data_IF_459945428087
#
_entry.id   IF_459945428087
#
_cell.length_a   1.000
_cell.length_b   1.000
_cell.length_c   1.000
_cell.angle_alpha   90.00
_cell.angle_beta   90.00
_cell.angle_gamma   90.00
#
_symmetry.space_group_name_H-M   'P 1'
#
loop_
_entity.id
_entity.type
_entity.pdbx_description
1 polymer ?
#
# COMPACT_ATOMS: atom_id res chain seq x y z
N UNK A 1 -20.47 0.53 6.55
CA UNK A 1 -20.17 0.46 5.60
C UNK A 1 -18.55 0.15 5.35
N UNK A 2 -18.28 0.16 4.01
CA UNK A 2 -17.05 -0.31 3.76
C UNK A 2 -15.53 1.30 4.04
N UNK A 3 -14.65 1.08 4.16
CA UNK A 3 -13.79 2.27 4.06
C UNK A 3 -13.26 2.54 2.55
N UNK A 4 -13.29 3.74 2.01
CA UNK A 4 -12.84 3.85 0.94
C UNK A 4 -11.31 4.31 1.09
N UNK A 5 -10.57 3.36 0.44
CA UNK A 5 -8.87 3.26 0.23
C UNK A 5 -8.02 3.56 -1.26
N UNK A 6 -7.80 4.83 -0.93
CA UNK A 6 -6.80 4.76 -2.57
C UNK A 6 -5.08 4.40 -2.25
N UNK A 7 -4.77 3.70 -3.23
CA UNK A 7 -3.62 2.43 -3.24
C UNK A 7 -2.66 3.22 -4.11
N UNK A 8 -1.78 3.16 -3.75
CA UNK A 8 -0.29 3.94 -4.47
C UNK A 8 0.08 2.76 -4.53
N UNK A 9 1.08 2.51 -6.08
CA UNK A 9 2.00 1.09 -6.11
C UNK A 9 2.99 1.38 -6.41
N UNK A 10 3.65 0.25 -6.67
CA UNK A 10 5.52 0.82 -7.33
C UNK A 10 5.11 0.74 -8.39
N UNK A 11 6.13 1.58 -9.55
CA UNK A 11 5.67 1.53 -11.05
C UNK A 11 6.91 0.25 -11.50
N UNK A 12 8.20 0.40 -10.92
CA UNK A 12 8.92 -0.86 -11.57
C UNK A 12 8.40 -2.15 -11.30
N UNK A 13 7.07 -2.27 -10.75
CA UNK A 13 6.55 -4.26 -10.17
C UNK A 13 5.60 -3.90 -11.37
N UNK A 14 5.30 -2.93 -11.64
CA UNK A 14 3.79 -3.10 -13.29
C UNK A 14 3.76 -4.35 -13.72
N UNK A 15 5.22 -4.45 -14.45
CA UNK A 15 5.37 -5.47 -15.20
C UNK A 15 5.17 -7.17 -14.77
N UNK A 16 5.33 -7.22 -13.41
CA UNK A 16 5.38 -8.17 -12.18
C UNK A 16 4.01 -8.41 -11.31
N UNK A 17 3.40 -7.81 -11.01
CA UNK A 17 2.51 -7.49 -9.63
C UNK A 17 1.39 -6.57 -10.70
N UNK A 18 -0.11 -7.04 -10.80
CA UNK A 18 -0.81 -6.34 -11.57
C UNK A 18 -1.99 -5.63 -10.24
N UNK A 19 -1.30 -6.17 -8.99
CA UNK A 19 -2.11 -5.22 -7.64
C UNK A 19 -3.06 -6.51 -7.36
N UNK A 20 -3.60 -7.81 -7.76
CA UNK A 20 -4.40 -8.85 -7.73
C UNK A 20 -4.53 -8.89 -5.73
N UNK A 21 -3.38 -9.07 -5.02
CA UNK A 21 -3.48 -9.45 -3.87
C UNK A 21 -3.81 -8.32 -2.89
N UNK A 22 -3.30 -6.93 -3.73
CA UNK A 22 -3.89 -5.62 -2.98
C UNK A 22 -5.03 -5.41 -2.98
N UNK A 23 -6.01 -5.47 -4.07
CA UNK A 23 -7.35 -5.35 -4.27
C UNK A 23 -7.94 -6.43 -3.29
N UNK A 24 -7.50 -8.21 -3.09
CA UNK A 24 -8.09 -9.31 -2.98
C UNK A 24 -8.14 -8.54 -0.83
N UNK A 25 -6.97 -8.46 -0.26
CA UNK A 25 -6.81 -7.91 0.84
C UNK A 25 -7.45 -7.13 1.17
N UNK A 26 -7.46 -5.57 0.64
CA UNK A 26 -8.72 -4.61 0.70
C UNK A 26 -9.93 -5.14 0.99
N UNK A 27 -10.38 -5.55 -0.40
CA UNK A 27 -11.90 -6.16 -0.30
C UNK A 27 -12.24 -7.12 0.73
N UNK A 28 -11.58 -8.43 1.40
CA UNK A 28 -11.60 -9.18 2.33
C UNK A 28 -11.41 -8.22 3.76
N UNK A 29 -10.38 -7.32 4.22
CA UNK A 29 -10.10 -6.67 5.12
C UNK A 29 -9.05 -7.56 5.78
N UNK A 30 -8.24 -8.16 4.89
CA UNK A 30 -6.44 -8.92 5.58
C UNK A 30 -5.52 -7.77 5.57
N UNK A 31 -4.52 -8.57 6.35
CA UNK A 31 -3.29 -8.08 6.29
C UNK A 31 -3.17 -6.60 6.81
N UNK A 32 -2.55 -5.56 6.10
CA UNK A 32 -2.71 -4.28 6.67
C UNK A 32 -4.43 -3.53 6.72
N UNK A 33 -5.64 -4.03 5.84
CA UNK A 33 -6.47 -3.66 6.01
C UNK A 33 -6.99 -4.06 7.06
N UNK A 34 -7.24 -5.42 8.17
CA UNK A 34 -7.39 -5.38 9.03
C UNK A 34 -8.56 -5.13 10.17
N UNK A 35 -7.46 -3.76 10.59
CA UNK A 35 -8.34 -2.99 11.79
C UNK A 35 -9.37 -2.23 11.18
N UNK A 36 -9.01 -2.25 9.62
CA UNK A 36 -10.03 -1.20 9.12
C UNK A 36 -11.74 -2.12 8.55
N UNK A 37 -11.30 -3.66 8.61
CA UNK A 37 -12.64 -4.60 8.21
C UNK A 37 -12.10 -4.61 6.55
N UNK A 38 -13.39 -5.21 5.78
CA UNK A 38 -13.45 -5.03 4.59
C UNK A 38 -13.37 -2.93 3.76
N UNK A 39 -12.62 -3.31 3.08
CA UNK A 39 -12.60 -2.22 2.32
C UNK A 39 -12.76 -1.65 0.68
N UNK A 40 -13.26 -0.71 0.15
CA UNK A 40 -13.66 -0.04 -1.35
C UNK A 40 -12.34 0.60 -1.74
N UNK A 41 -12.15 -0.04 -2.76
CA UNK A 41 -11.01 0.03 -3.55
C UNK A 41 -11.12 1.31 -4.67
N UNK A 42 -11.18 2.65 -4.31
CA UNK A 42 -11.48 3.84 -4.85
C UNK A 42 -10.69 5.04 -5.54
N UNK A 43 -9.21 3.99 -5.42
CA UNK A 43 -8.59 4.82 -6.82
C UNK A 43 -7.03 3.67 -6.54
N UNK A 44 -6.66 3.80 -7.76
CA UNK A 44 -4.72 3.04 -7.63
C UNK A 44 -3.84 3.58 -8.95
N UNK A 45 -3.03 3.88 -8.06
CA UNK A 45 -2.28 4.77 -8.86
C UNK A 45 -0.94 4.19 -8.77
N UNK A 46 0.09 4.42 -9.43
CA UNK A 46 1.47 4.26 -9.10
C UNK A 46 2.50 5.40 -8.32
N UNK A 47 3.36 5.28 -7.95
CA UNK A 47 4.11 6.06 -7.33
C UNK A 47 4.91 7.19 -7.94
N UNK A 48 5.02 7.08 -9.78
CA UNK A 48 5.25 7.93 -10.19
C UNK A 48 6.38 7.92 -10.91
N UNK A 49 7.58 6.70 -10.07
CA UNK A 49 8.66 6.79 -10.25
C UNK A 49 9.42 6.95 -9.34
N UNK A 50 10.29 6.94 -9.35
CA UNK A 50 11.80 7.09 -8.16
C UNK A 50 12.13 8.69 -8.39
N UNK A 51 12.28 9.46 -7.84
CA UNK A 51 12.47 9.15 -5.78
C UNK A 51 10.93 9.57 -5.28
N UNK A 52 9.90 9.25 -6.34
CA UNK A 52 8.41 9.17 -5.60
C UNK A 52 7.97 10.55 -5.18
N UNK A 53 8.60 11.32 -5.62
CA UNK A 53 7.92 13.19 -5.63
C UNK A 53 6.56 12.92 -5.96
N UNK A 54 6.08 12.12 -6.94
CA UNK A 54 4.75 12.52 -7.51
C UNK A 54 3.73 11.85 -6.73
N UNK A 55 4.14 10.68 -5.69
CA UNK A 55 3.28 9.95 -4.89
C UNK A 55 2.42 10.89 -4.58
N UNK A 56 3.29 12.04 -3.58
CA UNK A 56 2.40 13.10 -2.71
C UNK A 56 1.41 13.53 -3.06
N UNK A 57 1.93 14.56 -4.52
CA UNK A 57 0.82 14.77 -5.25
C UNK A 57 -0.53 13.68 -5.49
N UNK A 58 -0.35 12.72 -6.06
CA UNK A 58 -1.42 11.56 -6.24
C UNK A 58 -1.83 11.12 -4.94
N UNK A 59 -0.96 10.87 -3.59
CA UNK A 59 -2.38 10.67 -2.55
C UNK A 59 -3.26 11.61 -2.11
N UNK A 60 -2.77 12.97 -2.68
CA UNK A 60 -3.74 14.26 -2.35
C UNK A 60 -4.69 14.24 -2.85
N UNK A 61 -4.69 13.58 -4.45
CA UNK A 61 -5.21 13.36 -5.26
C UNK A 61 -6.89 12.30 -5.47
N UNK A 62 -5.91 11.22 -4.71
CA UNK A 62 -6.64 10.17 -3.89
C UNK A 62 -7.74 10.47 -2.83
N UNK A 63 -6.99 12.00 -1.48
CA UNK A 63 -7.78 11.63 -0.94
C UNK A 63 -8.93 12.83 -1.37
N UNK A 64 -9.02 13.74 -2.62
CA UNK A 64 -9.59 14.93 -2.80
C UNK A 64 -10.99 13.66 -3.60
N UNK A 65 -10.51 12.66 -4.39
CA UNK A 65 -11.57 11.96 -5.39
C UNK A 65 -12.56 11.05 -3.75
N UNK A 66 -12.18 11.13 -2.54
CA UNK A 66 -13.11 10.45 -1.83
C UNK A 66 -12.20 9.12 -1.25
N UNK A 67 -10.87 8.57 -1.44
CA UNK A 67 -10.24 8.07 -0.31
C UNK A 67 -10.26 8.54 1.38
N UNK A 68 -10.60 7.70 2.16
CA UNK A 68 -10.42 7.67 3.49
C UNK A 68 -8.96 7.41 4.27
N UNK A 69 -8.35 6.39 3.44
CA UNK A 69 -7.22 5.69 3.91
C UNK A 69 -6.28 5.94 2.41
N UNK A 70 -4.81 6.39 2.62
CA UNK A 70 -3.96 5.79 1.23
C UNK A 70 -3.27 4.25 2.16
N UNK A 71 -2.92 4.05 1.27
CA UNK A 71 -1.98 2.42 1.36
C UNK A 71 -0.67 2.21 0.43
N UNK A 72 0.20 2.32 0.98
CA UNK A 72 1.67 2.10 0.00
C UNK A 72 1.42 0.36 -0.04
N UNK A 73 1.60 0.04 -1.30
CA UNK A 73 1.68 -1.25 -1.39
C UNK A 73 3.11 -2.48 -0.88
N UNK A 74 2.94 -3.20 -0.57
CA UNK A 74 4.00 -3.99 -0.20
C UNK A 74 5.15 -4.05 -1.01
N UNK A 75 5.01 -3.91 -2.59
CA UNK A 75 6.20 -4.03 -3.75
C UNK A 75 6.71 -2.70 -3.18
N UNK A 76 6.68 -1.61 -2.74
CA UNK A 76 7.23 -0.37 -1.97
C UNK A 76 7.91 -0.81 -0.79
N UNK A 77 7.03 -1.05 0.53
CA UNK A 77 7.67 -0.92 1.71
C UNK A 77 8.24 -2.01 1.94
N UNK A 78 8.16 -3.44 1.77
CA UNK A 78 8.38 -4.59 1.60
C UNK A 78 8.92 -5.43 0.39
N UNK A 79 9.48 -4.64 -0.50
CA UNK A 79 10.25 -4.90 -1.85
C UNK A 79 9.59 -6.84 -2.11
N UNK A 80 8.10 -6.55 -2.29
CA UNK A 80 7.44 -7.51 -2.97
C UNK A 80 7.52 -7.38 -4.59
N UNK A 81 7.64 -8.27 -5.32
CA UNK A 81 7.63 -9.69 -5.21
C UNK A 81 9.03 -9.59 -5.83
N UNK A 82 10.07 -8.18 -5.94
CA UNK A 82 11.37 -8.25 -6.65
C UNK A 82 12.36 -8.60 -5.36
N UNK A 83 11.90 -8.62 -3.94
CA UNK A 83 12.94 -8.66 -2.97
C UNK A 83 13.38 -7.61 -2.26
N UNK A 84 13.20 -6.35 -2.68
CA UNK A 84 14.02 -5.16 -2.41
C UNK A 84 12.86 -4.09 -2.33
N UNK A 85 12.74 -3.48 -0.66
CA UNK A 85 12.03 -2.21 -0.80
C UNK A 85 12.25 -1.01 -1.31
N UNK A 86 11.67 -0.15 -1.71
CA UNK A 86 12.12 1.22 -1.76
C UNK A 86 13.40 1.93 -1.29
N UNK A 87 13.67 2.57 -1.65
CA UNK A 87 15.25 3.23 -0.65
C UNK A 87 14.49 4.32 -0.33
N UNK A 88 13.68 4.95 -1.16
CA UNK A 88 12.44 6.29 -0.74
C UNK A 88 11.04 5.84 -0.18
N UNK A 89 10.92 4.39 0.43
CA UNK A 89 10.31 4.67 1.51
C UNK A 89 9.57 5.52 2.50
N UNK A 90 10.70 5.89 2.97
CA UNK A 90 10.49 6.37 4.25
C UNK A 90 10.49 8.31 3.91
N UNK A 91 11.04 8.45 2.69
CA UNK A 91 11.04 9.63 2.82
C UNK A 91 9.45 10.24 2.52
N UNK A 92 9.06 9.02 1.15
CA UNK A 92 7.64 9.48 0.51
C UNK A 92 6.22 9.02 2.01
N UNK A 93 6.38 8.20 2.62
CA UNK A 93 5.51 8.41 3.82
C UNK A 93 5.43 9.65 4.26
N UNK A 94 6.78 9.95 5.26
CA UNK A 94 6.99 11.67 5.82
C UNK A 94 6.34 12.42 4.75
N UNK A 95 6.46 12.72 3.47
CA UNK A 95 6.09 13.64 2.38
C UNK A 95 4.34 13.59 2.27
N UNK A 96 4.14 11.82 2.21
CA UNK A 96 2.55 12.06 2.22
C UNK A 96 1.57 12.16 3.82
N UNK A 97 2.38 11.79 4.72
CA UNK A 97 1.59 12.66 6.08
C UNK A 97 1.91 13.91 6.08
N UNK A 98 2.75 14.38 6.11
CA UNK A 98 2.94 16.02 5.98
C UNK A 98 1.98 16.83 5.23
N UNK A 99 1.53 16.12 3.47
CA UNK A 99 0.47 16.85 3.00
C UNK A 99 -0.87 16.08 2.97
N UNK A 100 -0.86 15.01 4.01
CA UNK A 100 -2.50 14.69 4.03
C UNK A 100 -3.18 15.56 5.31
N UNK A 101 -1.78 15.63 5.86
CA UNK A 101 -2.34 15.90 7.79
C UNK A 101 -1.89 14.28 8.34
N UNK A 102 -1.87 15.09 10.18
CA UNK A 102 -1.09 13.97 10.70
C UNK A 102 -2.49 12.85 11.04
N UNK A 103 -3.92 13.50 11.00
CA UNK A 103 -5.05 12.43 11.17
C UNK A 103 -5.17 11.78 10.03
N UNK A 104 -4.75 11.90 9.11
CA UNK A 104 -5.12 11.52 8.01
C UNK A 104 -4.66 9.39 7.97
N UNK A 105 -5.20 9.01 8.06
CA UNK A 105 -4.72 7.50 8.22
C UNK A 105 -4.16 6.63 7.27
N UNK A 106 -2.46 6.30 7.13
CA UNK A 106 -1.75 5.92 5.41
C UNK A 106 -1.10 4.69 6.51
N UNK A 107 -1.96 3.52 5.23
CA UNK A 107 -1.29 2.37 5.87
C UNK A 107 0.53 2.19 4.81
N UNK A 108 1.06 1.57 5.42
CA UNK A 108 2.47 1.63 5.18
C UNK A 108 2.97 -0.07 4.81
N UNK A 109 1.68 -1.22 4.57
CA UNK A 109 1.80 -1.85 3.44
C UNK A 109 0.81 -2.65 3.00
N UNK A 110 0.43 -3.80 2.48
CA UNK A 110 -1.03 -3.99 2.12
C UNK A 110 -1.20 -5.67 2.21
N UNK A 111 -0.52 -6.21 2.10
CA UNK A 111 -0.12 -7.50 2.19
C UNK A 111 1.01 -7.65 2.47
N UNK A 112 0.91 -9.30 3.33
CA UNK A 112 2.48 -9.89 3.76
C UNK A 112 3.39 -10.45 2.79
N UNK A 113 4.82 -10.33 2.74
CA UNK A 113 5.56 -10.68 1.66
C UNK A 113 5.91 -12.48 1.58
N UNK A 114 6.08 -12.98 0.56
CA UNK A 114 5.96 -14.48 0.10
C UNK A 114 7.19 -14.86 1.16
N UNK A 115 7.88 -14.30 1.53
CA UNK A 115 8.77 -14.74 2.54
C UNK A 115 8.43 -15.03 4.24
N UNK A 116 7.44 -13.45 4.50
CA UNK A 116 6.45 -13.64 5.57
C UNK A 116 5.19 -14.85 5.71
N UNK A 117 4.92 -14.89 4.88
CA UNK A 117 4.37 -16.03 4.35
C UNK A 117 4.43 -17.32 4.90
N UNK A 118 5.48 -17.76 4.19
CA UNK A 118 6.27 -19.13 4.45
C UNK A 118 6.56 -18.98 5.84
N UNK A 119 7.07 -18.29 6.85
CA UNK A 119 7.74 -18.41 7.58
C UNK A 119 6.38 -18.47 8.74
N UNK A 120 5.03 -17.92 8.50
CA UNK A 120 3.85 -18.03 9.34
C UNK A 120 2.99 -19.57 9.32
N UNK A 121 3.83 -20.07 7.93
CA UNK A 121 3.41 -21.02 7.79
C UNK A 121 3.79 -22.71 8.42
N UNK A 122 5.32 -22.24 8.01
CA UNK A 122 6.32 -22.93 9.26
C UNK A 122 6.18 -22.66 10.43
N UNK A 123 5.87 -21.57 11.33
CA UNK A 123 5.64 -21.53 12.76
C UNK A 123 4.53 -22.16 12.98
N UNK A 124 3.51 -21.89 11.88
CA UNK A 124 1.73 -22.83 12.43
C UNK A 124 2.22 -24.55 12.44
N UNK A 125 3.04 -25.01 11.38
CA UNK A 125 3.15 -26.54 11.89
C UNK A 125 4.22 -26.74 12.92
N UNK A 126 4.84 -25.99 13.63
CA UNK A 126 5.54 -26.39 14.80
C UNK A 126 4.86 -26.09 16.07
#
# INVERSE_FOLDING_TARGET
>A
MKKKVGIIRCQQTEDMCPGTKDFCYASEGKGAFEPLGTCEVVGFVSCGGCPGKRAVTRAQMLKDRGAEVVALTSCITKGTPIGFPCPNKGMMLRAIRARLGEDFPVLEYTHPSAAELKAAEEAAKA
#
